data_IF_493565953869
#
_entry.id   IF_493565953869
#
_cell.length_a   1.000
_cell.length_b   1.000
_cell.length_c   1.000
_cell.angle_alpha   90.00
_cell.angle_beta   90.00
_cell.angle_gamma   90.00
#
_symmetry.space_group_name_H-M   'P 1'
#
loop_
_entity.id
_entity.type
_entity.pdbx_description
1 polymer ?
#
# COMPACT_ATOMS: atom_id res chain seq x y z
N UNK A 1 20.12 -3.91 -8.26
CA UNK A 1 19.35 -3.53 -6.74
C UNK A 1 20.49 -3.13 -5.95
N UNK A 2 21.00 -1.79 -5.80
CA UNK A 2 22.12 -1.64 -5.34
C UNK A 2 21.83 -1.38 -3.90
N UNK A 3 23.07 -1.70 -3.26
CA UNK A 3 22.44 -1.70 -1.89
C UNK A 3 22.85 -0.15 -0.67
N UNK A 4 23.73 0.79 -1.73
CA UNK A 4 23.78 1.87 -1.41
C UNK A 4 22.36 2.94 -1.50
N UNK A 5 22.42 2.36 -2.18
CA UNK A 5 20.28 3.05 -2.37
C UNK A 5 19.48 3.24 -1.64
N UNK A 6 19.72 2.01 -0.57
CA UNK A 6 18.69 1.41 0.35
C UNK A 6 19.40 1.77 1.38
N UNK A 7 20.21 2.14 1.50
CA UNK A 7 21.30 2.63 3.25
C UNK A 7 21.30 4.15 3.05
N UNK A 8 21.06 4.88 1.89
CA UNK A 8 20.91 6.03 1.55
C UNK A 8 19.22 6.94 2.17
N UNK A 9 18.46 5.79 1.52
CA UNK A 9 16.97 5.94 1.90
C UNK A 9 17.18 5.78 3.76
N UNK A 10 17.67 4.79 3.88
CA UNK A 10 17.63 4.16 5.20
C UNK A 10 17.93 5.62 6.38
N UNK A 11 19.10 6.41 5.92
CA UNK A 11 19.69 7.34 6.65
C UNK A 11 19.06 8.73 6.65
N UNK A 12 18.53 8.89 5.28
CA UNK A 12 17.62 10.15 5.13
C UNK A 12 16.10 10.01 5.96
N UNK A 13 15.53 8.53 6.14
CA UNK A 13 14.49 8.54 6.82
C UNK A 13 15.37 8.96 8.12
N UNK A 14 16.12 8.45 8.89
CA UNK A 14 16.05 8.96 10.31
C UNK A 14 16.81 10.26 9.71
N UNK A 15 17.19 10.83 9.47
CA UNK A 15 17.74 12.45 9.37
C UNK A 15 16.36 13.06 9.35
N UNK A 16 15.28 12.82 8.20
CA UNK A 16 14.05 13.69 8.35
C UNK A 16 13.26 13.36 9.46
N UNK A 17 13.26 12.60 10.70
CA UNK A 17 12.16 12.59 11.46
C UNK A 17 13.22 13.34 12.69
N UNK A 18 14.51 13.90 12.40
CA UNK A 18 15.15 14.55 13.36
C UNK A 18 14.96 15.95 13.04
N UNK A 19 14.92 16.47 11.34
CA UNK A 19 14.68 17.80 10.73
C UNK A 19 13.58 18.33 11.45
N UNK A 20 12.38 17.38 11.79
CA UNK A 20 10.98 17.45 11.97
C UNK A 20 10.61 18.36 13.22
N UNK A 21 11.34 18.77 14.33
CA UNK A 21 11.60 19.90 14.77
C UNK A 21 11.94 21.03 14.69
N UNK A 22 13.19 21.30 13.63
CA UNK A 22 13.52 22.36 12.87
C UNK A 22 12.83 23.18 11.63
N UNK A 23 12.20 21.87 10.84
CA UNK A 23 11.84 22.52 9.28
C UNK A 23 10.36 22.40 9.28
N UNK A 24 9.64 22.99 10.39
CA UNK A 24 8.50 24.10 10.97
C UNK A 24 8.43 25.53 9.97
N UNK A 25 9.87 26.08 10.36
CA UNK A 25 10.33 27.47 9.64
C UNK A 25 10.63 27.71 8.55
N UNK A 26 11.16 26.46 7.42
CA UNK A 26 11.87 27.37 6.38
C UNK A 26 11.32 26.19 5.02
N UNK A 27 10.47 26.69 4.30
CA UNK A 27 10.76 26.28 2.86
C UNK A 27 9.66 25.65 1.69
N UNK A 28 8.66 26.50 1.78
CA UNK A 28 7.99 27.24 0.60
C UNK A 28 6.77 27.05 0.69
N UNK A 29 5.47 28.57 0.81
CA UNK A 29 4.16 28.26 0.79
C UNK A 29 3.72 27.84 -0.32
N UNK A 30 3.68 26.46 -0.55
CA UNK A 30 2.73 25.94 -1.89
C UNK A 30 1.15 26.44 -0.81
N UNK A 31 0.23 26.78 -2.04
CA UNK A 31 -0.56 27.17 -1.87
C UNK A 31 -1.42 25.96 -2.03
N UNK A 32 -2.70 25.75 -0.89
CA UNK A 32 -3.77 24.87 -0.78
C UNK A 32 -4.04 24.23 -1.95
N UNK A 33 -4.52 24.57 -3.11
CA UNK A 33 -4.46 24.53 -4.37
C UNK A 33 -3.40 23.32 -5.16
N UNK A 34 -2.28 23.76 -4.50
CA UNK A 34 -0.81 23.30 -5.40
C UNK A 34 -0.98 22.03 -4.92
N UNK A 35 -1.16 21.98 -3.22
CA UNK A 35 -0.78 20.67 -2.21
C UNK A 35 -1.84 19.85 -3.03
N UNK A 36 -3.02 20.40 -3.01
CA UNK A 36 -4.26 19.54 -3.86
C UNK A 36 -4.27 19.04 -5.37
N UNK A 37 -3.71 19.86 -5.95
CA UNK A 37 -3.13 19.68 -7.49
C UNK A 37 -1.97 18.24 -7.08
N UNK A 38 -0.81 18.37 -6.17
CA UNK A 38 -0.17 17.32 -6.13
C UNK A 38 -0.38 16.14 -5.67
N UNK A 39 -1.33 16.11 -4.42
CA UNK A 39 -1.80 14.93 -4.10
C UNK A 39 -2.71 14.36 -5.23
N UNK A 40 -3.36 15.08 -5.94
CA UNK A 40 -3.83 14.18 -7.23
C UNK A 40 -2.83 13.61 -8.29
N UNK A 41 -1.84 14.08 -8.30
CA UNK A 41 -1.31 13.75 -9.53
C UNK A 41 -0.90 12.31 -8.67
N UNK A 42 0.17 12.34 -7.54
CA UNK A 42 0.59 11.17 -7.12
C UNK A 42 -0.39 10.22 -6.82
N UNK A 43 -1.27 10.62 -5.95
CA UNK A 43 -2.49 9.29 -6.20
C UNK A 43 -2.92 8.38 -7.10
N UNK A 44 -3.51 9.21 -8.68
CA UNK A 44 -3.06 8.84 -9.97
C UNK A 44 -2.32 7.57 -9.90
N UNK A 45 -0.96 7.79 -10.22
CA UNK A 45 0.16 7.58 -10.12
C UNK A 45 0.28 5.79 -9.34
N UNK A 46 -0.16 6.39 -8.04
CA UNK A 46 0.20 4.98 -7.36
C UNK A 46 -1.29 3.80 -7.25
N UNK A 47 -2.48 4.53 -7.77
CA UNK A 47 -3.19 3.99 -7.76
C UNK A 47 -3.42 2.98 -9.14
N UNK A 48 -2.89 3.95 -10.26
CA UNK A 48 -2.35 2.47 -11.51
C UNK A 48 -1.19 1.52 -11.05
N UNK A 49 -0.54 1.81 -10.38
CA UNK A 49 0.87 0.79 -10.33
C UNK A 49 0.07 -0.54 -8.78
N UNK A 50 -0.64 0.19 -8.32
CA UNK A 50 -1.38 -1.36 -7.01
C UNK A 50 -2.47 -1.54 -8.26
N UNK A 51 -3.00 -0.78 -9.07
CA UNK A 51 -4.21 -1.97 -9.78
C UNK A 51 -3.13 -2.90 -11.08
N UNK A 52 -2.06 -2.50 -11.19
CA UNK A 52 -1.42 -3.51 -12.48
C UNK A 52 -0.54 -4.66 -11.77
N UNK A 53 -0.54 -4.37 -10.42
CA UNK A 53 0.77 -5.11 -9.44
C UNK A 53 -0.53 -5.79 -8.99
N UNK A 54 -1.68 -5.89 -8.21
CA UNK A 54 -2.56 -6.84 -7.69
C UNK A 54 -3.31 -7.14 -8.85
N UNK A 55 -3.58 -6.97 -10.55
CA UNK A 55 -4.22 -7.52 -11.19
C UNK A 55 -2.58 -8.84 -11.93
N UNK A 56 -1.89 -8.51 -12.04
CA UNK A 56 -0.56 -9.20 -12.24
C UNK A 56 -0.60 -10.45 -10.79
N UNK A 57 -0.64 -10.53 -9.87
CA UNK A 57 -0.93 -11.02 -8.52
C UNK A 57 -1.99 -12.20 -9.17
N UNK A 58 -3.17 -11.69 -8.96
CA UNK A 58 -4.38 -12.51 -8.97
C UNK A 58 -4.07 -13.06 -10.63
N UNK A 59 -3.58 -12.68 -11.88
CA UNK A 59 -2.93 -14.03 -12.67
C UNK A 59 -2.38 -14.96 -12.67
N UNK A 60 -1.81 -14.93 -11.33
CA UNK A 60 -0.65 -16.18 -11.15
C UNK A 60 -1.07 -17.08 -10.15
N UNK A 61 -2.17 -16.68 -9.18
CA UNK A 61 -3.00 -17.15 -8.59
C UNK A 61 -4.16 -17.37 -8.99
N UNK A 62 -5.09 -18.74 -9.55
CA UNK A 62 -6.35 -18.96 -9.61
C UNK A 62 -7.20 -19.02 -8.17
N UNK A 63 -8.56 -18.39 -8.88
CA UNK A 63 -9.57 -17.70 -7.98
C UNK A 63 -9.68 -16.53 -7.35
N UNK A 64 -8.33 -15.59 -7.62
CA UNK A 64 -8.72 -14.43 -6.98
C UNK A 64 -9.49 -13.38 -7.91
N UNK A 65 -10.25 -12.56 -7.41
CA UNK A 65 -11.08 -12.09 -8.40
C UNK A 65 -10.38 -10.14 -7.89
N UNK A 66 -10.42 -9.91 -9.03
CA UNK A 66 -9.86 -8.22 -9.18
C UNK A 66 -10.78 -7.09 -8.61
N UNK A 67 -10.97 -6.12 -7.85
CA UNK A 67 -11.80 -5.34 -7.83
C UNK A 67 -11.13 -4.06 -7.58
N UNK A 68 -11.34 -2.75 -8.36
CA UNK A 68 -11.12 -1.62 -7.77
C UNK A 68 -12.08 -0.80 -7.04
N UNK A 69 -11.06 -0.09 -5.96
CA UNK A 69 -11.91 0.51 -5.20
C UNK A 69 -11.41 2.09 -5.56
N UNK A 70 -13.20 2.56 -4.61
CA UNK A 70 -13.36 4.17 -4.82
C UNK A 70 -14.37 4.41 -3.93
N UNK A 71 -13.91 5.55 -2.74
CA UNK A 71 -14.84 5.75 -1.75
C UNK A 71 -14.63 6.59 -1.04
N UNK A 72 -14.79 6.76 0.13
CA UNK A 72 -14.42 7.94 1.16
C UNK A 72 -13.29 7.37 1.50
N UNK A 73 -12.66 6.23 2.25
CA UNK A 73 -11.54 5.46 2.70
C UNK A 73 -10.69 5.84 2.08
N UNK A 74 -10.63 6.07 0.07
CA UNK A 74 -9.26 6.31 -0.45
C UNK A 74 -9.85 5.96 -2.05
N UNK A 75 -8.55 5.93 -2.94
CA UNK A 75 -8.90 5.18 -3.86
C UNK A 75 -7.36 4.26 -3.97
N UNK A 76 -7.58 3.02 -4.42
CA UNK A 76 -6.65 1.83 -4.93
C UNK A 76 -7.31 0.76 -5.58
N UNK A 77 -7.05 -0.79 -4.82
CA UNK A 77 -7.77 -1.85 -5.42
C UNK A 77 -8.02 -2.86 -4.04
N UNK A 78 -8.53 -3.86 -4.53
CA UNK A 78 -8.21 -5.36 -3.62
C UNK A 78 -8.10 -6.11 -4.69
N UNK A 79 -7.96 -7.42 -4.12
CA UNK A 79 -7.84 -8.93 -4.61
C UNK A 79 -8.32 -10.00 -3.86
N UNK A 80 -9.58 -10.36 -3.91
CA UNK A 80 -10.36 -11.71 -2.94
C UNK A 80 -10.09 -12.72 -3.68
N UNK A 81 -10.38 -13.93 -2.69
CA UNK A 81 -10.30 -15.35 -2.54
C UNK A 81 -11.15 -16.17 -1.88
N UNK A 82 -12.36 -16.88 -2.27
CA UNK A 82 -13.12 -17.59 -1.20
C UNK A 82 -12.74 -18.65 -1.66
N UNK A 83 -12.30 -19.67 -0.58
CA UNK A 83 -11.87 -21.50 -0.37
C UNK A 83 -12.82 -22.21 0.22
N UNK A 84 -12.93 -23.00 0.42
CA UNK A 84 -13.51 -24.49 1.37
C UNK A 84 -12.60 -25.35 1.78
N UNK A 85 -12.29 -25.31 2.64
CA UNK A 85 -11.79 -26.51 3.93
C UNK A 85 -12.86 -27.67 4.56
N UNK A 86 -12.82 -28.54 3.84
CA UNK A 86 -13.40 -29.70 4.28
C UNK A 86 -12.68 -30.59 4.83
N UNK A 87 -12.49 -31.00 5.89
CA UNK A 87 -11.84 -31.79 7.13
C UNK A 87 -12.59 -32.83 7.75
N UNK A 88 -11.75 -34.30 7.48
CA UNK A 88 -13.02 -35.57 7.60
C UNK A 88 -13.75 -35.24 8.74
N UNK A 89 -14.77 -35.32 9.67
CA UNK A 89 -15.61 -35.33 10.64
C UNK A 89 -15.29 -34.27 11.41
N UNK A 90 -15.15 -32.97 10.30
CA UNK A 90 -15.68 -31.34 10.80
C UNK A 90 -16.71 -30.94 9.80
N UNK A 91 -17.29 -30.33 10.45
CA UNK A 91 -18.38 -29.13 9.15
C UNK A 91 -17.25 -28.22 8.33
N UNK A 92 -17.89 -28.25 6.97
CA UNK A 92 -17.19 -27.34 5.90
C UNK A 92 -17.04 -25.64 6.93
N UNK A 93 -15.74 -25.12 6.25
CA UNK A 93 -15.23 -24.08 6.59
C UNK A 93 -14.78 -22.90 5.70
N UNK A 94 -15.41 -21.85 5.48
CA UNK A 94 -15.28 -20.88 4.68
C UNK A 94 -14.08 -20.30 5.00
N UNK A 95 -13.41 -20.10 4.05
CA UNK A 95 -11.69 -19.38 4.26
C UNK A 95 -11.56 -17.99 3.21
N UNK A 96 -11.06 -17.07 3.94
CA UNK A 96 -11.29 -16.02 3.00
C UNK A 96 -9.69 -15.53 3.08
N UNK A 97 -9.27 -15.48 1.54
CA UNK A 97 -7.91 -14.44 1.41
C UNK A 97 -8.36 -12.96 0.83
N UNK A 98 -7.69 -12.08 1.15
CA UNK A 98 -7.61 -10.67 0.45
C UNK A 98 -6.25 -10.14 1.01
N UNK A 99 -6.05 -9.02 -0.23
CA UNK A 99 -4.96 -7.94 -0.32
C UNK A 99 -5.71 -7.01 -0.80
N UNK A 100 -5.23 -6.15 0.02
CA UNK A 100 -6.38 -4.65 -0.47
C UNK A 100 -5.21 -3.34 -0.03
N UNK A 101 -5.14 -2.67 -1.03
CA UNK A 101 -4.25 -1.42 -0.80
C UNK A 101 -4.92 -0.06 -0.92
N UNK A 102 -4.45 1.23 -0.67
CA UNK A 102 -5.41 1.80 -0.80
C UNK A 102 -4.75 3.19 -0.56
N UNK A 103 -4.74 4.36 -1.32
CA UNK A 103 -4.19 5.65 -0.87
C UNK A 103 -4.99 6.96 -0.35
N UNK A 104 -4.83 7.39 0.59
CA UNK A 104 -5.91 7.70 1.32
C UNK A 104 -6.34 9.08 0.83
N UNK A 105 -7.30 9.91 1.31
CA UNK A 105 -7.95 11.15 0.31
C UNK A 105 -6.57 11.95 1.00
N UNK A 106 -6.94 13.24 0.28
CA UNK A 106 -6.37 14.41 0.49
C UNK A 106 -7.07 15.50 1.65
N UNK A 107 -5.85 15.62 3.11
CA UNK A 107 -6.24 16.20 4.06
C UNK A 107 -5.45 18.15 4.35
N UNK A 108 -6.06 18.43 5.15
CA UNK A 108 -5.13 19.88 5.67
C UNK A 108 -3.94 19.52 6.50
N UNK A 109 -3.33 17.99 6.66
CA UNK A 109 -2.57 17.60 6.77
C UNK A 109 -1.09 18.16 5.93
N UNK A 110 -1.40 17.75 4.69
CA UNK A 110 -0.71 17.86 3.60
C UNK A 110 0.41 16.48 3.18
N UNK A 111 -0.38 15.51 3.67
CA UNK A 111 0.40 14.25 3.33
C UNK A 111 -0.55 13.31 2.34
N UNK A 112 0.77 12.48 1.44
CA UNK A 112 0.37 11.35 0.79
C UNK A 112 0.11 9.70 1.76
N UNK A 113 -0.71 8.99 2.03
CA UNK A 113 -0.77 7.96 2.56
C UNK A 113 -1.66 6.67 2.13
N UNK A 114 -0.31 5.49 1.67
CA UNK A 114 -0.62 4.38 1.49
C UNK A 114 -1.32 3.62 3.03
N UNK A 115 -2.29 2.76 2.88
CA UNK A 115 -2.36 1.57 3.81
C UNK A 115 -2.91 0.64 2.66
N UNK A 116 -2.52 -0.83 3.42
CA UNK A 116 -2.47 -1.94 2.91
C UNK A 116 -2.71 -2.98 4.08
N UNK A 117 -3.86 -3.83 3.95
CA UNK A 117 -4.12 -4.88 4.44
C UNK A 117 -4.52 -6.31 4.05
N UNK A 118 -4.05 -7.17 4.62
CA UNK A 118 -3.81 -8.91 4.10
C UNK A 118 -4.22 -9.80 4.83
N UNK A 119 -5.44 -10.76 4.54
CA UNK A 119 -5.85 -11.72 5.32
C UNK A 119 -5.35 -13.12 4.57
N UNK A 120 -5.03 -14.00 4.75
CA UNK A 120 -5.33 -15.36 4.38
C UNK A 120 -5.48 -16.15 5.61
N UNK A 121 -6.59 -16.97 4.46
CA UNK A 121 -7.23 -18.07 5.29
C UNK A 121 -7.79 -17.58 6.79
N UNK A 122 -8.63 -16.22 6.55
CA UNK A 122 -8.99 -15.51 7.75
C UNK A 122 -8.27 -15.18 9.08
N UNK A 123 -7.06 -15.13 8.29
CA UNK A 123 -5.62 -14.54 9.30
C UNK A 123 -4.86 -13.50 8.89
N UNK A 124 -5.35 -12.32 9.55
CA UNK A 124 -4.80 -11.09 9.39
C UNK A 124 -3.52 -11.21 9.62
N UNK A 125 -2.79 -11.15 8.10
CA UNK A 125 -1.16 -11.01 8.34
C UNK A 125 -0.61 -10.22 8.36
N UNK A 126 -1.39 -8.61 8.24
CA UNK A 126 -0.65 -7.78 7.96
C UNK A 126 -1.57 -6.45 7.80
N UNK A 127 -1.20 -5.16 9.04
CA UNK A 127 -2.27 -4.04 8.42
C UNK A 127 -1.13 -2.50 8.92
N UNK A 128 -0.66 -2.30 7.89
CA UNK A 128 0.44 -1.18 7.57
C UNK A 128 -0.42 0.26 6.71
N UNK A 129 0.56 0.84 6.83
CA UNK A 129 0.25 2.39 6.68
C UNK A 129 1.44 3.12 6.59
N UNK A 130 2.18 3.74 5.46
CA UNK A 130 2.87 4.70 5.58
C UNK A 130 2.51 5.99 4.77
N UNK A 131 2.91 6.99 5.28
CA UNK A 131 3.12 7.95 5.05
C UNK A 131 4.08 9.32 4.46
N UNK A 132 4.22 10.21 3.84
CA UNK A 132 4.87 11.44 3.25
C UNK A 132 4.23 12.47 3.24
N UNK A 133 4.63 14.04 3.27
CA UNK A 133 4.44 14.83 3.32
C UNK A 133 4.30 15.40 1.86
N UNK A 134 3.27 15.60 1.24
CA UNK A 134 3.35 15.78 -0.48
C UNK A 134 4.32 16.75 -1.02
N UNK A 135 4.84 17.38 -0.36
CA UNK A 135 6.02 18.23 -0.74
C UNK A 135 7.46 17.32 -0.72
N UNK A 136 7.76 16.70 -0.04
CA UNK A 136 8.49 16.26 0.03
C UNK A 136 8.52 14.21 -0.63
N UNK A 137 7.44 14.24 -1.17
CA UNK A 137 7.18 12.87 -1.41
C UNK A 137 7.66 11.73 -2.44
N UNK A 138 8.40 11.10 -2.15
CA UNK A 138 9.38 10.00 -3.47
C UNK A 138 8.41 9.29 -3.63
N UNK A 139 8.28 9.19 -4.62
CA UNK A 139 6.98 8.23 -5.17
C UNK A 139 7.91 6.97 -5.24
N UNK A 140 8.77 6.74 -5.87
CA UNK A 140 9.39 5.74 -5.80
C UNK A 140 9.77 4.47 -4.58
N UNK A 141 9.85 5.51 -3.32
CA UNK A 141 9.51 4.32 -2.12
C UNK A 141 7.93 4.11 -1.81
N UNK A 142 7.24 5.19 -2.43
CA UNK A 142 5.96 4.02 -2.42
C UNK A 142 5.71 2.77 -3.03
N UNK A 143 6.33 2.76 -4.18
CA UNK A 143 6.12 1.72 -4.87
C UNK A 143 6.86 0.50 -4.83
N UNK A 144 8.50 1.03 -4.70
CA UNK A 144 8.97 -0.15 -3.57
C UNK A 144 8.54 -0.92 -2.37
N UNK A 145 7.49 0.05 -1.68
CA UNK A 145 7.14 -0.76 -0.70
C UNK A 145 5.58 -1.46 -1.44
N UNK A 146 5.03 -0.97 -2.09
CA UNK A 146 4.02 -1.75 -2.34
C UNK A 146 4.36 -2.98 -3.28
N UNK A 147 5.52 -3.18 -3.75
CA UNK A 147 6.28 -3.98 -4.64
C UNK A 147 6.69 -4.92 -3.31
N UNK A 148 6.84 -4.83 -1.88
CA UNK A 148 7.88 -5.52 -1.18
C UNK A 148 6.33 -5.70 -0.14
N UNK A 149 5.27 -5.33 -0.19
CA UNK A 149 3.93 -6.04 0.44
C UNK A 149 3.31 -7.14 -0.60
N UNK A 150 3.02 -7.05 -1.75
CA UNK A 150 2.53 -7.48 -2.55
C UNK A 150 3.67 -8.56 -2.64
N UNK A 151 5.02 -8.56 -2.61
CA UNK A 151 5.44 -10.19 -2.60
C UNK A 151 5.23 -10.89 -1.39
N UNK A 152 5.58 -10.24 -0.43
CA UNK A 152 5.20 -10.82 0.94
C UNK A 152 3.51 -11.40 1.08
N UNK A 153 3.23 -10.82 0.91
CA UNK A 153 1.67 -11.64 0.70
C UNK A 153 1.68 -12.46 -0.49
N UNK A 154 2.57 -12.50 -1.37
CA UNK A 154 2.41 -13.98 -2.20
C UNK A 154 3.15 -14.78 -1.86
N UNK A 155 4.33 -15.12 -1.15
CA UNK A 155 5.19 -15.62 -0.48
C UNK A 155 3.95 -16.37 0.66
N UNK A 156 3.18 -15.55 1.55
CA UNK A 156 2.59 -16.31 2.91
C UNK A 156 1.51 -16.99 2.21
N UNK A 157 0.81 -16.25 1.01
CA UNK A 157 -0.11 -17.31 0.66
C UNK A 157 0.66 -18.47 -0.17
N UNK A 158 1.43 -18.65 -0.94
CA UNK A 158 2.24 -19.90 -1.15
C UNK A 158 2.73 -20.90 -0.47
N UNK A 159 3.11 -20.11 1.06
CA UNK A 159 3.13 -21.30 2.15
C UNK A 159 2.09 -22.03 2.38
N UNK A 160 1.31 -21.19 2.70
CA UNK A 160 -0.26 -21.02 3.49
C UNK A 160 -1.45 -21.96 2.52
N UNK A 161 -1.44 -22.01 1.60
CA UNK A 161 -2.10 -22.29 0.46
C UNK A 161 -2.47 -23.63 0.01
#
# INVERSE_FOLDING_TARGET
MDFEKRLQHAINKGRAAKDEEIRQEVGKKMSEEEFRNLHLKYRLELTEHIDSCLRKLADHFPGFQFNTLMGEEGWGSKITRDDVSLTTGRKAQTLYSRLEMIVRPFTETHILELVAKATIRNKEIYNRSHYQFIAEADMQSFEDLMDLWILEFAEQFSFQA
#
